data_IF_475951741741
#
_entry.id   IF_475951741741
#
_cell.length_a   1.000
_cell.length_b   1.000
_cell.length_c   1.000
_cell.angle_alpha   90.00
_cell.angle_beta   90.00
_cell.angle_gamma   90.00
#
_symmetry.space_group_name_H-M   'P 1'
#
loop_
_entity.id
_entity.type
_entity.pdbx_description
1 polymer ?
#
# COMPACT_ATOMS: atom_id res chain seq x y z
N UNK A 1 0.83 -14.26 -9.07
CA UNK A 1 2.15 -14.60 -9.81
C UNK A 1 2.15 -15.14 -10.66
N UNK A 2 2.36 -14.41 -11.99
CA UNK A 2 2.97 -14.96 -13.16
C UNK A 2 4.82 -15.43 -12.65
N UNK A 3 4.88 -16.64 -13.86
CA UNK A 3 6.15 -16.76 -13.89
C UNK A 3 7.38 -15.94 -13.82
N UNK A 4 6.95 -14.74 -14.59
CA UNK A 4 7.82 -13.86 -14.91
C UNK A 4 8.20 -13.52 -14.00
N UNK A 5 7.36 -12.79 -12.76
CA UNK A 5 7.16 -11.86 -11.55
C UNK A 5 8.12 -12.78 -10.68
N UNK A 6 7.81 -14.01 -10.57
CA UNK A 6 8.32 -15.13 -9.68
C UNK A 6 9.79 -15.13 -10.02
N UNK A 7 10.35 -15.54 -10.97
CA UNK A 7 11.60 -15.14 -11.61
C UNK A 7 12.16 -13.81 -11.42
N UNK A 8 11.75 -12.74 -11.58
CA UNK A 8 12.47 -11.03 -11.20
C UNK A 8 12.53 -11.61 -9.71
N UNK A 9 11.82 -11.77 -8.72
CA UNK A 9 11.35 -11.96 -7.67
C UNK A 9 12.36 -12.70 -6.67
N UNK A 10 12.92 -14.07 -7.30
CA UNK A 10 13.83 -14.54 -7.01
C UNK A 10 15.33 -14.42 -7.42
N UNK A 11 15.15 -13.89 -8.61
CA UNK A 11 16.68 -12.91 -9.22
C UNK A 11 16.83 -11.65 -8.26
N UNK A 12 16.20 -11.01 -7.97
CA UNK A 12 16.26 -9.32 -7.54
C UNK A 12 16.18 -9.42 -6.08
N UNK A 13 15.35 -10.13 -5.80
CA UNK A 13 14.57 -10.23 -4.21
C UNK A 13 13.56 -9.36 -4.04
N UNK A 14 12.88 -8.54 -5.55
CA UNK A 14 12.05 -7.37 -5.45
C UNK A 14 11.17 -7.82 -6.61
N UNK A 15 9.99 -7.38 -6.78
CA UNK A 15 9.26 -7.40 -8.19
C UNK A 15 8.39 -5.78 -7.93
N UNK A 16 8.23 -5.25 -8.84
CA UNK A 16 7.88 -3.81 -9.11
C UNK A 16 6.09 -4.53 -9.88
N UNK A 17 5.15 -4.31 -9.29
CA UNK A 17 3.86 -4.06 -10.20
C UNK A 17 3.57 -2.67 -10.25
N UNK A 18 3.39 -2.01 -11.73
CA UNK A 18 2.67 -1.22 -12.10
C UNK A 18 1.44 -1.05 -11.73
N UNK A 19 0.75 0.17 -11.62
CA UNK A 19 -0.80 0.00 -11.10
C UNK A 19 -1.44 -0.79 -10.20
N UNK A 20 -0.46 -1.40 -9.32
CA UNK A 20 -0.87 -1.97 -8.31
C UNK A 20 -2.32 -1.18 -7.94
N UNK A 21 -2.17 -0.48 -7.50
CA UNK A 21 -3.66 0.66 -6.70
C UNK A 21 -3.95 1.64 -8.19
N UNK A 22 -4.97 1.80 -7.71
CA UNK A 22 -5.71 3.17 -8.59
C UNK A 22 -5.51 4.34 -8.32
N UNK A 23 -5.99 5.37 -9.09
CA UNK A 23 -5.81 6.67 -8.68
C UNK A 23 -6.54 7.41 -8.15
N UNK A 24 -7.62 6.31 -7.50
CA UNK A 24 -8.38 7.04 -6.53
C UNK A 24 -8.06 6.29 -5.13
N UNK A 25 -7.68 5.25 -5.45
CA UNK A 25 -7.46 4.30 -3.67
C UNK A 25 -6.06 5.29 -3.40
N UNK A 26 -5.23 5.69 -4.25
CA UNK A 26 -4.10 6.54 -4.05
C UNK A 26 -3.94 7.70 -3.27
N UNK A 27 -5.42 8.62 -3.83
CA UNK A 27 -6.29 9.91 -3.14
C UNK A 27 -6.82 9.53 -1.78
N UNK A 28 -7.33 8.81 -2.02
CA UNK A 28 -8.12 8.22 -0.43
C UNK A 28 -7.30 8.07 0.76
N UNK A 29 -5.82 7.16 0.31
CA UNK A 29 -4.76 7.17 1.15
C UNK A 29 -3.92 7.84 1.62
N UNK A 30 -4.07 9.00 0.81
CA UNK A 30 -3.81 10.59 0.96
C UNK A 30 -4.34 11.15 1.71
N UNK A 31 -5.16 11.63 1.31
CA UNK A 31 -6.13 12.38 2.08
C UNK A 31 -6.62 12.08 4.13
N UNK A 32 -6.61 10.54 4.16
CA UNK A 32 -6.46 10.15 5.27
C UNK A 32 -4.98 10.26 6.07
N UNK A 33 -3.66 10.47 5.72
CA UNK A 33 -2.67 10.59 5.57
C UNK A 33 -2.43 12.34 6.34
N UNK A 34 -3.33 12.84 5.63
CA UNK A 34 -3.49 14.69 5.57
C UNK A 34 -4.15 15.12 6.72
N UNK A 35 -5.22 14.18 6.79
CA UNK A 35 -6.59 14.60 8.21
C UNK A 35 -5.81 14.19 9.57
N UNK A 36 -5.60 13.20 9.70
CA UNK A 36 -4.89 12.76 10.68
C UNK A 36 -3.38 12.99 11.18
N UNK A 37 -2.49 13.67 9.99
CA UNK A 37 -1.16 14.16 10.52
C UNK A 37 -1.02 15.75 12.03
N UNK A 38 -2.22 16.00 11.67
CA UNK A 38 -2.01 17.39 12.92
C UNK A 38 -1.97 16.97 14.17
N UNK A 39 -3.34 16.06 14.87
CA UNK A 39 -3.55 15.77 15.73
C UNK A 39 -3.05 15.17 16.29
N UNK A 40 -1.97 14.28 16.14
CA UNK A 40 -1.34 13.04 16.62
C UNK A 40 0.50 13.64 17.65
N UNK A 41 0.53 13.89 18.49
CA UNK A 41 1.12 14.75 19.43
C UNK A 41 1.97 13.56 19.61
N UNK A 42 2.89 12.56 18.59
CA UNK A 42 4.12 11.69 18.27
C UNK A 42 4.91 12.11 17.44
N UNK A 43 6.15 11.53 18.23
CA UNK A 43 7.27 12.10 17.10
C UNK A 43 7.47 11.19 15.55
N UNK A 44 6.52 10.70 15.27
CA UNK A 44 5.96 9.64 14.41
C UNK A 44 4.95 10.15 13.88
N UNK A 45 4.51 11.82 13.96
CA UNK A 45 2.85 12.58 13.30
C UNK A 45 3.09 12.49 11.94
N UNK A 46 4.34 12.28 11.19
CA UNK A 46 4.40 12.49 9.95
C UNK A 46 3.46 11.10 9.17
N UNK A 47 3.24 9.97 9.78
CA UNK A 47 2.66 8.82 9.53
C UNK A 47 0.99 8.30 10.53
N UNK A 48 0.35 9.16 10.81
CA UNK A 48 0.05 8.34 11.58
C UNK A 48 -1.41 8.23 10.92
N UNK A 49 -1.41 8.58 9.50
CA UNK A 49 -2.79 7.86 8.66
C UNK A 49 -2.58 6.26 8.53
N UNK A 50 -1.20 5.85 8.69
CA UNK A 50 -0.80 4.98 8.60
C UNK A 50 -1.72 3.31 8.89
N UNK A 51 -2.59 3.34 10.34
CA UNK A 51 -3.53 2.06 10.57
C UNK A 51 -4.91 2.63 10.32
N UNK A 52 -5.19 3.17 9.05
CA UNK A 52 -6.66 3.70 8.50
C UNK A 52 -6.74 2.50 8.19
N UNK A 53 -8.65 1.76 8.03
CA UNK A 53 -8.63 1.35 7.58
C UNK A 53 -8.37 0.90 6.24
N UNK A 54 -8.76 1.56 5.38
CA UNK A 54 -7.93 2.00 3.97
C UNK A 54 -6.58 1.39 3.76
N UNK A 55 -5.53 1.84 4.71
CA UNK A 55 -4.35 0.94 4.94
C UNK A 55 -4.43 -0.15 5.04
N UNK A 56 -5.34 -0.48 5.63
CA UNK A 56 -5.87 -2.39 6.37
C UNK A 56 -6.29 -3.31 5.10
N UNK A 57 -7.40 -2.66 4.66
CA UNK A 57 -7.57 -3.50 3.83
C UNK A 57 -6.81 -3.51 2.18
N UNK A 58 -5.24 -2.73 2.17
CA UNK A 58 -4.42 -3.15 1.12
C UNK A 58 -3.57 -4.30 2.15
N UNK A 59 -4.07 -4.53 3.29
CA UNK A 59 -3.41 -5.95 3.52
C UNK A 59 -3.90 -7.13 3.47
N UNK A 60 -5.63 -7.00 2.93
CA UNK A 60 -6.05 -8.39 2.92
C UNK A 60 -5.38 -9.29 1.83
N UNK A 61 -5.09 -10.27 1.76
CA UNK A 61 -4.54 -11.43 1.08
C UNK A 61 -5.51 -11.38 -0.15
N UNK A 62 -7.32 -10.81 -0.11
CA UNK A 62 -7.50 -10.88 -1.70
C UNK A 62 -7.23 -9.77 -2.30
N UNK A 63 -6.97 -8.66 -1.62
CA UNK A 63 -6.33 -7.03 -2.57
C UNK A 63 -5.03 -8.09 -2.92
N UNK A 64 -3.85 -8.38 -2.27
CA UNK A 64 -2.78 -8.54 -2.68
C UNK A 64 -2.54 -9.77 -3.50
N UNK A 65 -3.48 -10.40 -3.35
CA UNK A 65 -3.92 -11.59 -4.58
C UNK A 65 -4.18 -11.04 -5.97
N UNK A 66 -4.98 -10.26 -6.04
CA UNK A 66 -5.49 -9.74 -7.06
C UNK A 66 -4.47 -8.27 -7.71
N UNK A 67 -3.76 -8.22 -7.24
CA UNK A 67 -2.59 -7.53 -7.44
C UNK A 67 -1.25 -8.34 -8.38
N UNK A 68 -0.90 -9.28 -7.79
CA UNK A 68 -0.50 -10.45 -7.89
C UNK A 68 -0.73 -11.46 -9.28
N UNK A 69 -1.86 -11.85 -9.27
CA UNK A 69 -2.55 -11.99 -10.46
C UNK A 69 -2.10 -11.61 -11.61
#
# INVERSE_FOLDING_TARGET
MDEEQLFAFDTWGFVTVEDALTPEQVADLKATVDEKGPDLHSQHADRGGFWSQGFFDLLDAHAVSGILD
#
